data_IF_036089751603
#
_entry.id   IF_036089751603
#
_cell.length_a   1.000
_cell.length_b   1.000
_cell.length_c   1.000
_cell.angle_alpha   90.00
_cell.angle_beta   90.00
_cell.angle_gamma   90.00
#
_symmetry.space_group_name_H-M   'P 1'
#
loop_
_entity.id
_entity.type
_entity.pdbx_description
1 polymer ?
#
# COMPACT_ATOMS: atom_id res chain seq x y z
N UNK A 1 -7.10 6.90 -21.45
CA UNK A 1 -6.37 6.43 -20.78
C UNK A 1 -5.31 6.94 -20.28
N UNK A 2 -4.53 8.00 -21.30
CA UNK A 2 -3.70 8.77 -20.14
C UNK A 2 -3.58 9.73 -18.77
N UNK A 3 -5.14 10.13 -18.58
CA UNK A 3 -5.51 10.71 -17.53
C UNK A 3 -5.53 9.71 -16.27
N UNK A 4 -6.45 8.71 -17.06
CA UNK A 4 -6.41 7.31 -15.39
C UNK A 4 -4.94 7.09 -15.49
N UNK A 5 -4.44 6.79 -15.83
CA UNK A 5 -2.21 6.44 -15.39
C UNK A 5 -2.42 7.34 -14.92
N UNK A 6 -2.32 8.57 -15.28
CA UNK A 6 -1.28 9.57 -14.68
C UNK A 6 -2.26 9.52 -13.13
N UNK A 7 -3.69 9.83 -13.02
CA UNK A 7 -3.91 9.82 -11.67
C UNK A 7 -3.33 8.62 -10.54
N UNK A 8 -3.25 6.92 -11.27
CA UNK A 8 -2.77 6.08 -10.75
C UNK A 8 -1.04 5.80 -10.46
N UNK A 9 -0.35 7.20 -11.27
CA UNK A 9 1.26 7.38 -10.87
C UNK A 9 0.92 7.71 -9.44
N UNK A 10 0.24 8.36 -8.71
CA UNK A 10 0.29 8.85 -7.67
C UNK A 10 -0.36 8.02 -6.64
N UNK A 11 -0.71 7.09 -6.76
CA UNK A 11 -1.12 5.83 -5.81
C UNK A 11 0.26 5.17 -5.08
N UNK A 12 1.76 5.28 -5.76
CA UNK A 12 2.48 4.72 -5.12
C UNK A 12 3.56 5.69 -4.00
N UNK A 13 2.85 7.13 -4.09
CA UNK A 13 3.07 8.26 -3.29
C UNK A 13 2.09 8.34 -2.02
N UNK A 14 1.45 7.80 -2.04
CA UNK A 14 0.53 7.75 -0.72
C UNK A 14 0.74 6.51 0.29
N UNK A 15 1.55 5.54 -0.42
CA UNK A 15 2.31 3.97 0.34
C UNK A 15 3.45 4.90 0.90
N UNK A 16 3.72 5.56 0.55
CA UNK A 16 5.94 5.90 0.22
C UNK A 16 5.24 6.77 1.81
N UNK A 17 4.09 7.69 1.98
CA UNK A 17 4.09 8.85 3.19
C UNK A 17 3.36 7.68 4.25
N UNK A 18 2.88 6.89 3.96
CA UNK A 18 2.48 5.41 5.25
C UNK A 18 3.58 5.09 5.51
N UNK A 19 4.53 4.62 4.78
CA UNK A 19 6.06 3.90 5.61
C UNK A 19 6.48 4.98 5.88
N UNK A 20 6.74 6.25 5.61
CA UNK A 20 7.16 7.43 6.16
C UNK A 20 6.60 7.80 7.80
N UNK A 21 5.49 7.90 7.53
CA UNK A 21 4.63 8.06 8.99
C UNK A 21 5.16 6.54 10.10
N UNK A 22 4.79 5.42 9.29
CA UNK A 22 4.75 4.20 10.08
C UNK A 22 6.50 4.37 10.45
N UNK A 23 7.28 4.07 9.94
CA UNK A 23 8.69 4.56 10.61
C UNK A 23 9.00 5.41 11.59
N UNK A 24 8.64 6.59 11.23
CA UNK A 24 9.09 7.91 11.99
C UNK A 24 8.00 7.99 13.33
N UNK A 25 6.68 7.83 13.26
CA UNK A 25 5.68 7.53 14.31
C UNK A 25 5.31 6.79 15.24
N UNK A 26 5.52 5.57 14.31
CA UNK A 26 4.63 4.69 14.59
C UNK A 26 6.20 3.73 15.58
N UNK A 27 7.25 2.90 14.70
CA UNK A 27 8.06 2.23 15.00
C UNK A 27 8.81 2.82 15.99
N UNK A 28 9.27 4.51 16.51
CA UNK A 28 10.31 5.24 17.15
C UNK A 28 9.05 4.83 18.50
N UNK A 29 8.11 4.81 18.99
CA UNK A 29 7.23 4.65 19.79
C UNK A 29 7.02 3.49 20.55
N UNK A 30 7.17 2.20 19.21
CA UNK A 30 6.55 1.30 19.97
C UNK A 30 8.02 0.54 21.18
N UNK A 31 7.62 -0.25 22.11
CA UNK A 31 8.43 -0.62 22.91
C UNK A 31 9.32 -1.79 21.61
N UNK A 32 11.02 -1.65 21.78
CA UNK A 32 11.56 -2.37 21.62
C UNK A 32 11.83 -3.55 22.13
N UNK A 33 10.64 -4.51 22.32
CA UNK A 33 11.09 -5.75 22.69
C UNK A 33 11.16 -6.83 22.07
N UNK A 34 11.51 -8.21 21.81
CA UNK A 34 11.62 -9.49 21.41
C UNK A 34 10.74 -10.08 21.50
N UNK A 35 10.39 -11.29 20.76
CA UNK A 35 8.77 -11.43 20.90
C UNK A 35 9.23 -13.06 22.20
N UNK A 36 10.64 -12.86 21.89
CA UNK A 36 11.22 -13.88 23.63
C UNK A 36 11.31 -13.39 24.56
N UNK A 37 11.46 -12.05 24.88
CA UNK A 37 11.52 -11.27 25.61
C UNK A 37 9.90 -10.73 26.56
N UNK A 38 8.91 -10.88 25.34
CA UNK A 38 7.70 -10.62 25.79
C UNK A 38 7.12 -11.87 26.16
N UNK A 39 7.69 -13.23 26.12
CA UNK A 39 7.08 -13.99 26.62
C UNK A 39 7.45 -14.45 28.08
N UNK A 40 8.24 -14.13 28.68
CA UNK A 40 9.17 -13.71 30.11
C UNK A 40 8.15 -13.06 30.65
N UNK A 41 7.74 -12.09 30.62
CA UNK A 41 7.01 -10.74 31.39
C UNK A 41 5.56 -11.41 31.94
N UNK A 42 5.48 -10.88 33.18
CA UNK A 42 4.31 -11.34 33.52
C UNK A 42 3.27 -10.56 32.92
N UNK A 43 2.01 -11.73 33.50
CA UNK A 43 0.63 -11.08 32.39
C UNK A 43 0.31 -10.17 32.64
N UNK A 44 0.18 -9.00 33.83
CA UNK A 44 0.22 -7.95 33.87
C UNK A 44 1.33 -6.32 33.21
N UNK A 45 2.75 -6.79 33.27
CA UNK A 45 3.55 -6.18 32.44
C UNK A 45 3.29 -6.41 31.02
N UNK A 46 2.72 -7.84 30.69
CA UNK A 46 2.49 -7.79 29.38
C UNK A 46 1.83 -7.23 28.81
N UNK A 47 0.21 -7.14 29.66
CA UNK A 47 -0.85 -6.38 29.14
C UNK A 47 -0.65 -4.58 29.13
N UNK A 48 0.23 -4.47 30.44
CA UNK A 48 0.57 -2.79 30.21
C UNK A 48 1.59 -2.58 28.66
N UNK A 49 2.15 -3.23 28.39
CA UNK A 49 2.83 -2.98 27.58
C UNK A 49 2.00 -3.48 26.25
N UNK A 50 0.92 -4.13 25.92
CA UNK A 50 0.21 -4.37 25.17
C UNK A 50 -0.82 -2.82 24.46
N UNK A 51 -0.89 -2.74 25.82
CA UNK A 51 -2.22 -1.62 26.14
C UNK A 51 -1.50 -0.51 25.36
N UNK A 52 -0.10 0.13 25.68
CA UNK A 52 0.37 1.38 25.33
C UNK A 52 0.53 0.73 23.63
N UNK A 53 1.12 -0.11 23.29
CA UNK A 53 1.17 -0.31 21.75
C UNK A 53 0.38 -0.27 21.03
N UNK A 54 -0.99 -0.55 21.55
CA UNK A 54 -2.00 -0.41 21.39
C UNK A 54 -2.69 0.83 20.78
N UNK A 55 -2.16 1.72 21.70
CA UNK A 55 -2.93 3.18 22.60
C UNK A 55 -1.66 4.20 20.97
N UNK A 56 -0.68 3.78 20.77
CA UNK A 56 0.82 4.13 19.83
C UNK A 56 -0.07 4.13 18.30
N UNK A 57 -0.84 2.68 18.09
CA UNK A 57 -1.18 2.09 17.13
C UNK A 57 -2.93 2.90 16.48
N UNK A 58 -3.31 3.13 17.91
CA UNK A 58 -4.74 3.33 17.25
C UNK A 58 -4.73 5.13 16.89
N UNK A 59 -3.84 6.00 17.28
CA UNK A 59 -3.61 7.23 16.94
C UNK A 59 -3.55 7.12 15.48
N UNK A 60 -2.63 6.99 14.98
CA UNK A 60 -2.39 6.94 13.29
C UNK A 60 -3.64 6.34 12.31
N UNK A 61 -4.35 5.55 13.24
CA UNK A 61 -5.48 4.67 12.33
C UNK A 61 -6.62 5.62 12.49
N UNK A 62 -7.06 6.17 13.41
CA UNK A 62 -8.14 7.34 13.66
C UNK A 62 -7.73 8.09 12.83
N UNK A 63 -6.61 8.62 13.01
CA UNK A 63 -6.14 9.94 12.20
C UNK A 63 -7.02 9.97 10.32
N UNK A 64 -6.23 8.52 10.15
CA UNK A 64 -6.24 7.78 8.81
C UNK A 64 -7.88 7.70 8.49
N UNK A 65 -8.76 7.35 9.58
CA UNK A 65 -10.68 7.35 10.05
C UNK A 65 -11.15 8.98 8.92
N UNK A 66 -10.70 9.83 10.06
CA UNK A 66 -11.17 11.26 9.81
C UNK A 66 -11.04 11.75 8.90
N UNK A 67 -9.43 11.60 7.84
CA UNK A 67 -9.16 12.16 6.89
C UNK A 67 -10.36 11.33 5.83
N UNK A 68 -10.46 10.15 5.92
CA UNK A 68 -11.12 9.53 5.02
C UNK A 68 -13.05 10.19 5.00
N UNK A 69 -13.60 9.62 6.06
CA UNK A 69 -14.03 10.15 6.55
C UNK A 69 -14.40 12.48 5.50
N UNK A 70 -13.47 13.12 6.00
CA UNK A 70 -13.62 14.57 5.85
C UNK A 70 -13.83 14.40 4.37
N UNK A 71 -13.11 13.21 3.73
CA UNK A 71 -12.54 13.10 2.09
C UNK A 71 -14.07 12.67 1.34
N UNK A 72 -14.86 11.64 2.44
CA UNK A 72 -16.31 11.13 2.00
C UNK A 72 -17.28 12.79 1.83
N UNK A 73 -16.71 13.47 2.96
CA UNK A 73 -18.06 14.57 2.40
C UNK A 73 -17.74 15.65 1.97
N UNK A 74 -16.51 15.84 1.26
CA UNK A 74 -16.15 16.37 0.24
C UNK A 74 -16.17 16.13 -1.27
N UNK A 75 -16.44 14.89 -1.22
CA UNK A 75 -16.78 14.41 -2.05
C UNK A 75 -18.66 14.56 -2.24
N UNK A 76 -18.93 14.36 -1.22
CA UNK A 76 -20.57 14.17 -1.35
C UNK A 76 -20.92 15.67 -1.78
N UNK A 77 -20.28 16.80 -1.12
CA UNK A 77 -20.59 17.76 -1.49
C UNK A 77 -20.19 18.50 -2.92
N UNK A 78 -19.35 18.19 -3.96
CA UNK A 78 -19.33 17.95 -4.75
C UNK A 78 -20.07 17.86 -5.82
N UNK A 79 -20.30 19.22 -6.69
CA UNK A 79 -20.99 18.57 -7.40
C UNK A 79 -20.42 17.91 -8.45
N UNK A 80 -20.27 16.71 -8.95
CA UNK A 80 -19.76 16.05 -10.03
C UNK A 80 -20.98 16.13 -11.00
N UNK A 81 -19.99 16.48 -12.41
CA UNK A 81 -20.80 16.82 -13.61
C UNK A 81 -21.67 15.12 -14.26
N UNK A 82 -22.83 15.09 -13.73
CA UNK A 82 -23.47 14.78 -14.69
C UNK A 82 -23.16 13.78 -15.98
N UNK A 83 -22.37 12.98 -16.35
CA UNK A 83 -22.06 12.10 -17.40
C UNK A 83 -23.57 12.06 -17.69
N UNK A 84 -24.13 12.36 -19.04
CA UNK A 84 -25.02 12.26 -19.56
C UNK A 84 -25.17 10.60 -20.13
N UNK A 85 -25.02 9.80 -19.31
CA UNK A 85 -25.04 8.39 -19.80
C UNK A 85 -26.49 8.19 -19.32
N UNK A 86 -27.37 8.05 -20.30
CA UNK A 86 -28.69 7.41 -20.72
C UNK A 86 -28.95 6.14 -20.34
N UNK A 87 -27.84 5.22 -19.65
CA UNK A 87 -27.82 4.05 -19.51
C UNK A 87 -28.30 3.74 -17.79
N UNK A 88 -29.44 3.92 -17.18
CA UNK A 88 -30.14 3.74 -15.97
C UNK A 88 -29.95 2.51 -15.30
N UNK A 89 -29.55 1.45 -15.95
CA UNK A 89 -28.96 0.20 -15.30
C UNK A 89 -28.03 0.03 -15.65
N UNK A 90 -26.70 -0.32 -14.27
CA UNK A 90 -25.53 -1.32 -14.90
C UNK A 90 -26.17 -2.78 -14.23
N UNK A 91 -26.61 -3.35 -15.76
CA UNK A 91 -26.95 -4.84 -15.41
C UNK A 91 -25.34 -5.28 -15.46
N UNK A 92 -24.90 -5.85 -14.39
CA UNK A 92 -23.93 -6.30 -13.93
C UNK A 92 -23.41 -7.64 -14.55
N UNK A 93 -24.58 -7.96 -14.34
CA UNK A 93 -24.07 -9.67 -14.81
C UNK A 93 -23.84 -9.91 -16.89
N UNK A 94 -24.54 -8.85 -17.59
CA UNK A 94 -25.05 -9.09 -19.22
C UNK A 94 -23.73 -8.30 -19.30
N UNK A 95 -23.17 -7.19 -18.70
CA UNK A 95 -21.69 -6.97 -18.58
C UNK A 95 -20.74 -7.63 -18.66
N UNK A 96 -20.42 -8.49 -17.46
CA UNK A 96 -19.47 -9.37 -17.20
C UNK A 96 -19.56 -10.15 -18.20
N UNK A 97 -20.91 -10.89 -18.65
CA UNK A 97 -20.65 -12.04 -19.41
C UNK A 97 -19.86 -11.71 -20.65
N UNK A 98 -19.87 -9.68 -21.13
CA UNK A 98 -20.03 -9.52 -22.33
C UNK A 98 -18.73 -9.49 -22.69
N UNK A 99 -17.74 -8.77 -20.84
CA UNK A 99 -16.50 -8.60 -21.29
C UNK A 99 -15.30 -10.08 -20.87
N UNK A 100 -16.39 -11.25 -20.18
CA UNK A 100 -15.59 -12.69 -20.31
C UNK A 100 -15.66 -13.14 -21.94
N UNK A 101 -16.46 -12.68 -22.81
CA UNK A 101 -16.80 -13.20 -24.29
C UNK A 101 -14.70 -12.48 -25.18
N UNK A 102 -14.50 -11.29 -24.46
CA UNK A 102 -13.73 -10.81 -24.68
C UNK A 102 -12.50 -11.40 -24.39
N UNK A 103 -11.47 -11.80 -25.63
CA UNK A 103 -10.10 -12.93 -25.03
C UNK A 103 -9.05 -11.81 -24.80
N UNK A 104 -9.00 -10.51 -25.14
CA UNK A 104 -7.93 -9.81 -25.28
C UNK A 104 -8.19 -9.43 -23.25
N UNK A 105 -9.74 -9.08 -23.06
CA UNK A 105 -9.83 -8.74 -21.92
C UNK A 105 -9.68 -9.72 -20.57
N UNK A 106 -9.87 -11.49 -21.10
CA UNK A 106 -9.70 -12.52 -19.83
C UNK A 106 -8.39 -12.65 -19.95
N UNK A 107 -7.33 -12.21 -20.90
CA UNK A 107 -5.40 -12.22 -20.88
C UNK A 107 -5.13 -11.25 -20.27
N UNK A 108 -5.78 -9.87 -20.24
CA UNK A 108 -5.39 -8.78 -19.29
C UNK A 108 -5.55 -9.04 -18.10
N UNK A 109 -7.09 -9.16 -17.60
CA UNK A 109 -7.29 -9.71 -16.53
C UNK A 109 -6.37 -10.56 -15.52
N UNK A 110 -6.10 -12.02 -16.16
CA UNK A 110 -4.87 -13.17 -15.81
C UNK A 110 -3.71 -12.39 -15.93
N UNK A 111 -2.81 -11.56 -16.53
CA UNK A 111 -1.99 -10.53 -16.67
C UNK A 111 -1.72 -9.55 -15.33
N UNK A 112 -2.70 -8.66 -15.50
CA UNK A 112 -3.03 -8.28 -13.91
C UNK A 112 -3.28 -8.77 -12.64
N UNK A 113 -3.82 -10.06 -12.76
CA UNK A 113 -3.72 -11.08 -11.40
C UNK A 113 -2.31 -11.10 -11.04
N UNK A 114 -1.77 -11.61 -11.93
CA UNK A 114 -0.08 -12.17 -11.80
C UNK A 114 0.55 -10.96 -11.31
N UNK A 115 0.77 -10.01 -12.41
CA UNK A 115 1.43 -9.18 -12.23
C UNK A 115 1.22 -8.15 -10.50
N UNK A 116 0.01 -8.06 -10.24
CA UNK A 116 -0.14 -7.76 -8.79
C UNK A 116 -0.04 -8.26 -7.26
N UNK A 117 0.00 -9.32 -8.22
CA UNK A 117 0.70 -11.14 -7.13
C UNK A 117 1.92 -10.99 -6.68
N UNK A 118 2.48 -10.47 -7.78
CA UNK A 118 4.14 -10.41 -7.88
C UNK A 118 4.77 -9.09 -7.35
N UNK A 119 3.89 -7.84 -7.33
CA UNK A 119 4.29 -6.78 -6.77
C UNK A 119 4.34 -6.98 -5.20
N UNK A 120 2.66 -7.23 -4.96
CA UNK A 120 2.36 -7.06 -3.43
C UNK A 120 3.75 -8.34 -2.43
N UNK A 121 3.80 -9.15 -3.18
CA UNK A 121 5.37 -10.42 -2.81
C UNK A 121 6.29 -9.42 -2.78
N UNK A 122 6.98 -8.95 -3.93
CA UNK A 122 7.79 -8.47 -3.43
C UNK A 122 7.89 -7.63 -2.77
N UNK A 123 6.94 -6.81 -2.17
CA UNK A 123 6.48 -5.65 -1.19
C UNK A 123 6.84 -5.90 0.22
N UNK A 124 6.18 -6.86 0.48
CA UNK A 124 6.04 -7.97 1.82
C UNK A 124 7.42 -8.51 1.96
N UNK A 125 7.89 -9.18 0.82
CA UNK A 125 8.60 -10.39 1.27
C UNK A 125 10.35 -9.71 1.22
N UNK A 126 10.72 -8.16 0.55
CA UNK A 126 12.03 -7.53 0.39
C UNK A 126 12.25 -7.12 2.12
N UNK A 127 11.19 -7.10 2.87
CA UNK A 127 11.49 -6.75 4.65
C UNK A 127 12.02 -8.02 5.11
N UNK A 128 11.05 -8.57 5.45
CA UNK A 128 11.60 -10.20 5.74
C UNK A 128 12.96 -10.66 5.47
N UNK A 129 12.98 -10.92 4.03
CA UNK A 129 14.41 -11.78 3.51
C UNK A 129 15.60 -10.37 3.95
N UNK A 130 15.57 -9.26 3.81
CA UNK A 130 16.51 -8.28 4.26
C UNK A 130 16.43 -8.43 6.14
N UNK A 131 15.88 -8.83 6.70
CA UNK A 131 15.97 -8.76 7.91
C UNK A 131 16.39 -9.92 8.16
N UNK A 132 16.25 -10.75 7.79
CA UNK A 132 16.90 -12.57 8.11
C UNK A 132 18.41 -12.32 7.66
N UNK A 133 18.37 -11.62 6.37
CA UNK A 133 19.89 -11.70 6.10
C UNK A 133 20.88 -10.29 6.31
N UNK A 134 20.35 -9.66 7.48
CA UNK A 134 20.83 -8.68 8.52
C UNK A 134 21.01 -9.58 9.82
N UNK A 135 20.17 -10.25 10.13
CA UNK A 135 20.09 -11.29 11.08
C UNK A 135 21.37 -11.99 11.38
N UNK A 136 21.65 -12.51 9.73
CA UNK A 136 22.73 -13.41 9.61
C UNK A 136 23.88 -13.26 9.70
N UNK A 137 23.97 -12.10 9.68
CA UNK A 137 25.56 -11.12 9.12
C UNK A 137 25.85 -10.87 10.89
N UNK A 138 25.06 -10.87 12.00
CA UNK A 138 25.12 -10.52 13.11
C UNK A 138 24.47 -9.37 13.90
N UNK A 139 23.38 -8.56 13.08
CA UNK A 139 22.48 -7.86 13.23
C UNK A 139 21.63 -8.17 14.45
N UNK A 140 21.32 -7.16 15.44
CA UNK A 140 20.13 -7.39 16.09
C UNK A 140 18.93 -7.06 15.14
N UNK A 141 17.98 -7.83 15.64
CA UNK A 141 16.24 -8.12 14.73
C UNK A 141 15.77 -6.66 14.98
N UNK A 142 15.70 -5.79 15.31
CA UNK A 142 15.03 -4.84 15.56
C UNK A 142 16.12 -3.86 14.11
N UNK A 143 17.66 -3.63 14.49
CA UNK A 143 18.60 -2.85 13.71
C UNK A 143 18.37 -3.57 12.37
N UNK A 144 18.31 -4.92 12.06
CA UNK A 144 18.25 -5.42 10.66
C UNK A 144 16.63 -5.01 10.05
N UNK A 145 15.38 -4.98 10.70
CA UNK A 145 14.35 -4.55 10.07
C UNK A 145 14.25 -3.10 9.62
N UNK A 146 14.36 -2.22 10.66
CA UNK A 146 14.74 -1.00 10.21
C UNK A 146 15.77 -1.07 8.83
N UNK A 147 16.74 -1.15 8.80
CA UNK A 147 17.61 -1.27 7.71
C UNK A 147 17.03 -1.82 6.35
N UNK A 148 16.54 -2.97 6.54
CA UNK A 148 15.44 -3.57 5.29
C UNK A 148 14.64 -2.65 4.72
N UNK A 149 13.44 -1.63 6.10
CA UNK A 149 12.92 -1.16 6.13
C UNK A 149 13.32 0.38 4.67
N UNK A 150 14.07 0.62 5.44
CA UNK A 150 14.93 1.89 4.12
C UNK A 150 15.09 1.67 3.28
N UNK A 151 15.80 -0.17 2.83
CA UNK A 151 16.25 -0.06 1.49
C UNK A 151 14.84 -0.74 0.74
N UNK A 152 13.78 -0.92 1.34
CA UNK A 152 11.87 -1.04 0.78
C UNK A 152 11.72 0.64 0.56
N UNK A 153 11.83 1.82 1.40
CA UNK A 153 11.37 2.81 1.02
C UNK A 153 12.57 3.36 -0.55
N UNK A 154 13.60 2.65 -0.74
CA UNK A 154 14.12 3.29 -1.66
C UNK A 154 13.92 2.38 -2.69
N UNK A 155 13.64 1.25 -3.22
CA UNK A 155 13.13 0.47 -3.80
C UNK A 155 11.69 1.00 -4.33
N UNK A 156 10.84 1.77 -3.25
CA UNK A 156 9.95 2.12 -3.82
C UNK A 156 9.71 3.49 -4.37
N UNK A 157 10.71 4.45 -3.71
CA UNK A 157 10.93 5.87 -4.64
C UNK A 157 11.40 5.52 -5.71
N UNK A 158 12.47 4.66 -6.59
CA UNK A 158 12.50 4.00 -8.03
C UNK A 158 10.96 3.84 -8.48
N UNK A 159 10.77 2.83 -7.89
CA UNK A 159 9.34 2.38 -8.33
C UNK A 159 7.98 4.03 -8.84
N UNK A 160 8.26 4.58 -7.72
CA UNK A 160 7.10 5.91 -7.74
C UNK A 160 7.91 6.80 -9.18
N UNK A 161 8.91 6.83 -9.38
CA UNK A 161 9.57 7.94 -10.23
C UNK A 161 9.44 6.99 -11.82
N UNK A 162 9.83 5.48 -11.83
CA UNK A 162 9.34 4.52 -12.47
C UNK A 162 8.15 5.00 -13.55
N UNK A 163 7.16 5.16 -12.60
CA UNK A 163 5.60 5.24 -12.86
C UNK A 163 5.78 6.58 -13.61
N UNK A 164 6.19 7.26 -13.17
CA UNK A 164 6.41 8.86 -13.89
C UNK A 164 6.43 8.80 -15.12
N UNK A 165 7.77 8.29 -15.19
CA UNK A 165 8.28 8.20 -16.42
C UNK A 165 7.88 7.40 -17.75
N UNK A 166 7.47 6.13 -17.51
CA UNK A 166 6.38 5.58 -18.25
C UNK A 166 5.34 6.18 -18.20
N UNK A 167 4.99 6.96 -17.49
CA UNK A 167 3.31 7.78 -18.52
C UNK A 167 4.09 8.70 -18.80
N UNK A 168 4.58 9.70 -19.29
CA UNK A 168 5.39 10.40 -19.74
C UNK A 168 5.87 9.76 -21.20
N UNK A 169 6.67 8.55 -20.93
CA UNK A 169 6.62 7.96 -21.99
C UNK A 169 5.07 7.64 -23.26
N UNK A 170 4.24 7.21 -22.71
CA UNK A 170 3.11 6.67 -23.36
C UNK A 170 2.63 8.30 -23.88
N UNK A 171 3.10 9.26 -23.80
CA UNK A 171 2.81 10.37 -25.13
C UNK A 171 3.51 10.11 -26.11
N UNK A 172 4.71 9.36 -26.44
CA UNK A 172 5.17 8.87 -27.93
C UNK A 172 5.24 7.91 -28.15
N UNK A 173 4.91 7.10 -27.11
CA UNK A 173 5.05 4.98 -27.87
C UNK A 173 3.23 5.24 -27.65
N UNK A 174 2.79 5.01 -28.70
CA UNK A 174 1.62 4.53 -28.56
C UNK A 174 1.36 2.71 -28.21
N UNK A 175 0.35 2.64 -27.51
CA UNK A 175 0.01 1.19 -27.02
C UNK A 175 -0.37 0.46 -27.93
N UNK A 176 -0.26 -0.01 -28.72
CA UNK A 176 -1.00 -0.54 -29.76
C UNK A 176 -2.12 -1.39 -29.56
#
# INVERSE_FOLDING_TARGET
TRRLNLAQAFNPIGSLMGMFVAMNFIQNQLHPMDTAERAQLSQAEFEAVRDSDLTILITPYLTIGIVILVMLLVIRMSKMPKNADKFHSIDFIPTLKRLYAVKRYRYGVVAQFFYVGAQIMCWTFVIQYGTRLFMAQGMEEQAAEVLSQKYNIVAMVIFCISRFVCTLMLKYVNPG
#
